data_IF_611993380364
#
_entry.id   IF_611993380364
#
_cell.length_a   1.000
_cell.length_b   1.000
_cell.length_c   1.000
_cell.angle_alpha   90.00
_cell.angle_beta   90.00
_cell.angle_gamma   90.00
#
_symmetry.space_group_name_H-M   'P 1'
#
loop_
_entity.id
_entity.type
_entity.pdbx_description
1 polymer ?
#
# COMPACT_ATOMS: atom_id res chain seq x y z
N UNK A 1 -15.70 2.38 2.08
CA UNK A 1 -14.28 3.42 1.44
C UNK A 1 -13.65 4.16 2.44
N UNK A 2 -12.35 3.18 2.13
CA UNK A 2 -11.65 4.12 3.94
C UNK A 2 -11.21 5.71 2.73
N UNK A 3 -11.44 6.61 3.63
CA UNK A 3 -10.70 7.72 3.30
C UNK A 3 -10.05 8.06 4.58
N UNK A 4 -8.70 8.49 4.51
CA UNK A 4 -7.70 8.80 4.93
C UNK A 4 -7.05 10.41 4.74
N UNK A 5 -6.69 11.71 5.76
CA UNK A 5 -6.76 12.60 5.37
C UNK A 5 -4.96 12.49 5.36
N UNK A 6 -4.03 12.90 4.53
CA UNK A 6 -2.41 13.21 4.59
C UNK A 6 -2.41 14.77 5.18
N UNK A 7 -1.39 14.94 5.61
CA UNK A 7 -1.10 16.13 5.55
C UNK A 7 0.12 16.74 4.73
N UNK A 8 -0.61 17.87 4.05
CA UNK A 8 0.41 18.17 2.72
C UNK A 8 1.00 19.29 3.32
N UNK A 9 1.05 19.80 4.30
CA UNK A 9 2.03 20.71 4.44
C UNK A 9 3.75 20.87 3.90
N UNK A 10 4.48 19.78 4.51
CA UNK A 10 5.68 19.72 3.61
C UNK A 10 6.08 19.41 2.37
N UNK A 11 4.91 18.79 2.13
CA UNK A 11 5.06 18.93 0.60
C UNK A 11 4.87 19.93 -0.21
N UNK A 12 3.65 20.86 0.20
CA UNK A 12 3.59 21.71 -0.61
C UNK A 12 4.67 22.90 -0.73
N UNK A 13 5.43 22.90 0.52
CA UNK A 13 6.34 23.91 0.88
C UNK A 13 7.75 23.23 0.06
N UNK A 14 7.50 22.07 -0.37
CA UNK A 14 8.71 21.84 -1.12
C UNK A 14 8.62 22.12 -2.36
N UNK A 15 7.44 21.88 -2.59
CA UNK A 15 6.71 22.43 -4.26
C UNK A 15 6.86 23.67 -4.76
N UNK A 16 6.62 24.43 -3.82
CA UNK A 16 7.04 25.95 -3.99
C UNK A 16 8.34 26.22 -3.81
N UNK A 17 9.17 25.64 -3.25
CA UNK A 17 11.06 26.24 -3.37
C UNK A 17 11.25 25.12 -4.81
N UNK A 18 10.59 23.95 -5.25
CA UNK A 18 10.95 23.12 -6.26
C UNK A 18 10.78 24.37 -7.65
N UNK A 19 9.59 24.93 -7.80
CA UNK A 19 9.46 25.57 -8.86
C UNK A 19 10.07 26.98 -8.49
N UNK A 20 10.01 27.17 -7.75
CA UNK A 20 11.09 28.90 -7.53
C UNK A 20 12.23 28.36 -8.67
N UNK A 21 12.96 26.85 -8.52
CA UNK A 21 14.48 27.45 -9.00
C UNK A 21 14.02 25.94 -10.39
N UNK A 22 12.78 26.21 -10.73
CA UNK A 22 12.35 24.83 -11.93
C UNK A 22 11.70 25.41 -13.30
N UNK A 23 12.30 25.26 -14.34
CA UNK A 23 10.96 25.99 -15.54
C UNK A 23 10.80 24.57 -16.32
N UNK A 24 9.84 23.73 -14.96
CA UNK A 24 9.25 22.85 -15.41
C UNK A 24 7.55 23.71 -15.28
N UNK A 25 6.69 22.82 -15.86
CA UNK A 25 5.48 23.29 -15.72
C UNK A 25 4.64 22.72 -14.28
N UNK A 26 4.56 22.84 -13.34
CA UNK A 26 3.57 22.65 -11.70
C UNK A 26 2.80 21.20 -12.20
N UNK A 27 1.68 21.29 -13.74
CA UNK A 27 0.96 20.45 -13.46
C UNK A 27 2.12 18.70 -13.80
N UNK A 28 3.42 18.93 -14.38
CA UNK A 28 3.96 17.70 -14.96
C UNK A 28 4.52 17.09 -13.59
N UNK A 29 4.96 18.45 -13.03
CA UNK A 29 5.95 18.04 -11.18
C UNK A 29 4.54 17.12 -10.66
N UNK A 30 3.58 17.92 -10.45
CA UNK A 30 2.60 17.17 -9.42
C UNK A 30 2.55 15.73 -10.22
N UNK A 31 2.20 15.04 -11.56
CA UNK A 31 1.57 14.10 -11.62
C UNK A 31 2.97 12.90 -12.01
N UNK A 32 3.99 13.96 -12.06
CA UNK A 32 5.62 12.85 -11.73
C UNK A 32 5.34 12.62 -10.10
N UNK A 33 5.01 13.52 -9.22
CA UNK A 33 5.16 12.92 -7.73
C UNK A 33 3.67 12.21 -7.12
N UNK A 34 2.74 12.35 -7.84
CA UNK A 34 1.72 11.29 -7.62
C UNK A 34 2.13 10.20 -8.14
N UNK A 35 2.81 9.82 -9.15
CA UNK A 35 3.48 8.72 -9.97
C UNK A 35 4.33 8.27 -8.91
N UNK A 36 5.03 9.08 -8.37
CA UNK A 36 6.54 8.88 -7.20
C UNK A 36 5.70 8.43 -6.20
N UNK A 37 4.65 8.55 -5.60
CA UNK A 37 3.89 8.47 -4.14
C UNK A 37 3.03 7.16 -4.47
N UNK A 38 2.38 7.05 -5.90
CA UNK A 38 2.02 5.54 -6.09
C UNK A 38 3.12 4.55 -6.21
N UNK A 39 4.26 4.36 -6.77
CA UNK A 39 5.03 3.60 -6.26
C UNK A 39 5.98 3.80 -5.13
N UNK A 40 6.12 4.45 -4.16
CA UNK A 40 6.03 4.73 -3.27
C UNK A 40 5.58 3.17 -2.17
N UNK A 41 3.98 3.70 -2.36
CA UNK A 41 2.98 3.07 -1.50
C UNK A 41 2.93 1.58 -2.04
N UNK A 42 3.49 0.72 -3.15
CA UNK A 42 3.72 0.01 -3.75
C UNK A 42 5.02 -0.94 -2.89
N UNK A 43 5.77 -0.26 -2.54
CA UNK A 43 7.12 -0.67 -1.97
C UNK A 43 6.49 -0.86 -0.44
N UNK A 44 5.79 -0.17 0.36
CA UNK A 44 5.20 -0.01 1.11
C UNK A 44 3.58 -0.77 1.36
N UNK A 45 3.47 -1.38 0.95
CA UNK A 45 2.28 -2.47 0.79
C UNK A 45 2.51 -3.49 1.52
N UNK A 46 1.83 -4.43 2.61
CA UNK A 46 2.41 -5.02 2.91
C UNK A 46 1.64 -6.05 1.51
N UNK A 47 2.82 -7.45 1.15
CA UNK A 47 3.83 -8.37 2.35
C UNK A 47 4.99 -7.76 2.25
N UNK A 48 5.34 -6.11 1.78
CA UNK A 48 6.57 -5.95 1.45
C UNK A 48 7.17 -5.66 2.66
N UNK A 49 7.88 -6.10 3.67
CA UNK A 49 8.99 -5.79 4.87
C UNK A 49 10.50 -5.08 4.76
N UNK A 50 10.94 -3.99 4.65
CA UNK A 50 12.32 -3.78 5.03
C UNK A 50 13.04 -4.10 3.60
N UNK A 51 14.01 -4.95 3.55
CA UNK A 51 14.94 -5.11 1.99
C UNK A 51 14.44 -6.42 1.40
N UNK A 52 12.90 -6.62 2.04
CA UNK A 52 12.31 -8.27 1.12
C UNK A 52 11.70 -7.56 -0.18
N UNK A 53 11.78 -8.10 -1.34
CA UNK A 53 11.08 -7.86 -2.41
C UNK A 53 10.34 -8.89 -3.08
N UNK A 54 9.57 -8.77 -4.52
CA UNK A 54 8.98 -9.65 -5.03
C UNK A 54 8.73 -10.73 -4.70
N UNK A 55 9.37 -12.18 -4.89
CA UNK A 55 8.26 -13.68 -4.78
C UNK A 55 8.64 -13.56 -3.71
N UNK A 56 9.83 -13.32 -2.73
CA UNK A 56 10.10 -13.69 -1.60
C UNK A 56 8.93 -12.94 -0.01
N UNK A 57 8.55 -11.43 -0.90
CA UNK A 57 7.54 -10.94 -0.31
C UNK A 57 6.25 -11.67 -0.26
N UNK A 58 5.62 -11.78 -1.14
CA UNK A 58 5.03 -12.70 -1.88
C UNK A 58 4.70 -13.78 -0.52
N UNK A 59 5.43 -15.03 -0.73
CA UNK A 59 5.66 -15.73 -0.07
C UNK A 59 5.61 -15.67 1.47
N UNK A 60 6.08 -14.51 2.12
CA UNK A 60 6.23 -14.22 3.08
C UNK A 60 4.67 -13.49 4.07
N UNK A 61 4.14 -12.72 3.07
CA UNK A 61 2.38 -12.64 2.87
C UNK A 61 1.42 -13.28 3.00
N UNK A 62 1.90 -14.59 2.31
CA UNK A 62 1.30 -16.05 2.28
C UNK A 62 1.52 -16.75 3.37
N UNK A 63 2.42 -16.76 4.09
CA UNK A 63 2.69 -17.56 5.29
C UNK A 63 2.32 -17.05 6.01
N UNK A 64 2.25 -15.22 6.53
CA UNK A 64 1.47 -14.21 7.44
C UNK A 64 -0.28 -15.59 7.58
N UNK A 65 -0.58 -15.13 6.65
CA UNK A 65 -1.94 -15.55 6.40
C UNK A 65 -2.45 -16.48 7.18
N UNK A 66 -1.83 -17.50 6.58
CA UNK A 66 -1.66 -19.00 6.93
C UNK A 66 -1.62 -19.41 8.25
N UNK A 67 -0.56 -18.91 8.95
CA UNK A 67 -0.16 -18.80 10.37
C UNK A 67 -1.45 -17.87 10.63
N UNK A 68 -1.78 -17.00 10.99
CA UNK A 68 -3.06 -16.04 11.21
C UNK A 68 -4.16 -17.41 11.78
N UNK A 69 -4.69 -17.33 10.08
CA UNK A 69 -5.84 -18.40 10.48
C UNK A 69 -5.64 -19.83 10.99
N UNK A 70 -4.23 -20.33 10.73
CA UNK A 70 -4.39 -21.54 12.08
C UNK A 70 -4.56 -21.22 13.19
N UNK A 71 -4.18 -20.35 13.40
CA UNK A 71 -3.42 -19.64 15.08
C UNK A 71 -4.95 -19.37 15.80
N UNK A 72 -5.86 -19.20 14.75
CA UNK A 72 -7.45 -18.51 15.00
C UNK A 72 -8.28 -19.88 15.31
N UNK A 73 -7.76 -20.85 14.34
CA UNK A 73 -9.11 -21.96 14.72
C UNK A 73 -8.08 -23.60 15.29
N UNK A 74 -9.01 -24.58 16.03
CA UNK A 74 -8.27 -25.70 15.98
C UNK A 74 -8.95 -26.72 15.26
N UNK A 75 -7.62 -27.45 14.30
CA UNK A 75 -8.10 -27.95 12.78
C UNK A 75 -8.64 -29.68 13.76
N UNK A 76 -9.91 -29.70 13.65
CA UNK A 76 -10.76 -31.49 13.87
C UNK A 76 -11.41 -31.74 12.69
N UNK A 77 -12.29 -33.06 12.67
CA UNK A 77 -12.71 -33.25 11.82
C UNK A 77 -14.04 -33.14 11.73
N UNK A 78 -14.82 -32.97 10.44
CA UNK A 78 -15.57 -32.12 10.31
C UNK A 78 -17.67 -32.71 11.15
N UNK A 79 -17.26 -33.93 11.00
CA UNK A 79 -18.00 -33.73 12.28
C UNK A 79 -18.28 -33.09 14.08
N UNK A 80 -16.82 -32.31 14.00
CA UNK A 80 -16.88 -31.63 15.24
C UNK A 80 -16.57 -30.60 15.11
N UNK A 81 -16.76 -30.07 13.95
CA UNK A 81 -16.84 -28.69 14.04
C UNK A 81 -17.58 -27.68 14.49
N UNK A 82 -17.29 -26.65 15.03
CA UNK A 82 -18.00 -25.94 15.80
C UNK A 82 -18.83 -24.77 14.95
N UNK A 83 -18.09 -24.25 13.79
CA UNK A 83 -18.34 -23.17 13.09
C UNK A 83 -18.10 -23.36 11.88
N UNK A 84 -18.89 -22.86 10.72
CA UNK A 84 -19.30 -22.76 9.55
C UNK A 84 -18.39 -22.51 9.07
N UNK A 85 -17.61 -22.69 7.65
CA UNK A 85 -17.11 -21.73 6.90
C UNK A 85 -17.28 -20.30 6.45
N UNK A 86 -18.59 -19.92 6.44
CA UNK A 86 -19.20 -18.66 6.49
C UNK A 86 -18.61 -18.00 7.57
N UNK A 87 -18.95 -18.14 8.66
CA UNK A 87 -18.28 -17.76 10.18
C UNK A 87 -16.81 -17.41 10.53
N UNK A 88 -16.23 -18.29 9.71
CA UNK A 88 -14.55 -18.18 9.78
C UNK A 88 -13.66 -16.34 9.60
N UNK A 89 -14.18 -16.28 8.14
CA UNK A 89 -13.82 -14.76 8.40
C UNK A 89 -14.34 -14.09 8.85
N UNK A 90 -15.28 -13.92 10.07
CA UNK A 90 -15.31 -13.33 11.07
C UNK A 90 -14.69 -13.44 12.67
N UNK A 91 -14.74 -14.86 12.77
CA UNK A 91 -13.89 -15.00 13.95
C UNK A 91 -11.71 -14.65 13.88
N UNK A 92 -11.37 -14.53 12.27
CA UNK A 92 -10.24 -14.28 12.44
C UNK A 92 -10.07 -12.95 12.24
N UNK A 93 -11.23 -12.38 11.89
CA UNK A 93 -11.03 -10.31 12.26
C UNK A 93 -11.25 -10.42 13.61
N UNK A 94 -12.14 -11.04 14.37
CA UNK A 94 -12.51 -10.21 15.79
C UNK A 94 -10.92 -11.46 16.69
N UNK A 95 -10.23 -12.04 15.98
CA UNK A 95 -9.09 -12.61 17.14
C UNK A 95 -7.98 -11.27 16.22
N UNK A 96 -7.68 -10.76 15.51
CA UNK A 96 -7.05 -10.15 15.46
C UNK A 96 -7.24 -8.65 15.89
N UNK A 97 -8.24 -8.29 16.51
CA UNK A 97 -8.53 -7.17 17.27
C UNK A 97 -8.83 -6.08 16.32
N UNK A 98 -9.04 -4.63 16.52
CA UNK A 98 -9.45 -3.71 15.90
C UNK A 98 -8.21 -2.96 15.40
N UNK A 99 -7.16 -3.32 15.58
CA UNK A 99 -5.56 -2.98 15.19
C UNK A 99 -5.09 -3.87 14.32
N UNK A 100 -5.92 -5.38 14.01
CA UNK A 100 -5.57 -6.08 12.71
C UNK A 100 -4.37 -6.54 12.90
N UNK A 101 -3.91 -6.68 14.51
CA UNK A 101 -2.29 -7.29 14.92
C UNK A 101 -2.24 -8.70 13.96
N UNK A 102 -1.42 -9.46 13.65
CA UNK A 102 -0.90 -10.80 13.67
C UNK A 102 -1.04 -11.84 14.76
N UNK A 103 -1.83 -12.95 14.31
CA UNK A 103 -1.88 -13.83 15.78
C UNK A 103 -0.49 -14.77 15.12
N UNK A 104 0.43 -13.94 16.84
CA UNK A 104 1.28 -14.79 16.55
C UNK A 104 1.77 -16.27 17.19
N UNK A 105 0.61 -16.54 18.24
CA UNK A 105 0.41 -17.85 18.36
C UNK A 105 -1.06 -18.31 18.48
N UNK A 106 -1.56 -19.63 18.86
CA UNK A 106 -2.73 -20.27 19.10
C UNK A 106 -3.35 -19.11 19.71
N UNK A 107 -4.84 -19.20 19.66
CA UNK A 107 -5.95 -18.56 21.00
C UNK A 107 -6.16 -19.45 21.47
N UNK A 108 -5.92 -18.86 23.20
CA UNK A 108 -6.52 -19.46 24.22
C UNK A 108 -8.24 -20.23 23.57
N UNK A 109 -8.34 -21.48 23.51
CA UNK A 109 -10.10 -21.38 23.18
C UNK A 109 -10.54 -21.00 21.73
N UNK A 110 -8.96 -20.94 20.67
CA UNK A 110 -9.34 -21.02 19.88
C UNK A 110 -11.42 -22.39 18.93
N UNK A 111 -11.84 -21.74 18.15
CA UNK A 111 -12.81 -22.08 17.55
C UNK A 111 -12.24 -23.65 16.77
N UNK A 112 -13.05 -24.51 17.04
CA UNK A 112 -13.05 -25.76 16.30
C UNK A 112 -13.24 -25.48 15.14
N UNK A 113 -12.90 -25.46 14.10
CA UNK A 113 -13.02 -26.22 12.96
C UNK A 113 -12.64 -26.72 11.53
N UNK A 114 -13.41 -27.40 10.52
CA UNK A 114 -12.67 -28.30 9.96
C UNK A 114 -11.61 -28.22 9.35
N UNK A 115 -10.72 -29.48 9.03
CA UNK A 115 -9.13 -29.10 8.33
C UNK A 115 -9.40 -28.52 6.96
N UNK A 116 -10.27 -28.83 6.30
CA UNK A 116 -10.72 -28.67 4.56
C UNK A 116 -11.21 -27.48 4.59
N UNK A 117 -12.29 -26.58 5.61
CA UNK A 117 -12.55 -25.29 5.83
C UNK A 117 -11.50 -24.49 6.12
N UNK A 118 -10.61 -24.45 7.14
CA UNK A 118 -9.53 -23.71 7.29
C UNK A 118 -8.45 -23.45 5.75
N UNK A 119 -8.42 -24.61 5.15
CA UNK A 119 -7.79 -24.55 3.63
C UNK A 119 -8.02 -23.61 2.84
N UNK A 120 -9.52 -23.95 2.36
CA UNK A 120 -10.16 -23.24 1.73
C UNK A 120 -10.06 -22.04 2.12
N UNK A 121 -10.43 -21.87 3.34
CA UNK A 121 -9.97 -19.99 3.97
C UNK A 121 -8.07 -19.57 3.68
N UNK A 122 -7.66 -20.58 4.09
CA UNK A 122 -6.38 -20.25 3.74
C UNK A 122 -5.94 -19.85 2.22
N UNK A 123 -6.47 -20.38 1.41
CA UNK A 123 -6.30 -20.32 -0.26
C UNK A 123 -7.45 -19.01 -0.56
N UNK A 124 -8.07 -18.91 -0.52
CA UNK A 124 -9.41 -17.76 -0.37
C UNK A 124 -8.34 -16.15 0.02
N UNK A 125 -8.06 -16.50 1.24
CA UNK A 125 -7.33 -15.20 1.70
C UNK A 125 -5.91 -14.94 0.57
N UNK A 126 -5.34 -16.03 0.54
CA UNK A 126 -3.99 -15.67 0.00
C UNK A 126 -4.13 -15.46 -1.70
N UNK A 127 -4.94 -15.67 -2.27
CA UNK A 127 -5.64 -14.98 -3.86
C UNK A 127 -5.93 -13.39 -3.63
N UNK A 128 -5.78 -12.99 -1.99
CA UNK A 128 -6.15 -11.33 -2.27
C UNK A 128 -4.51 -10.92 -2.02
N UNK A 129 -3.61 -11.08 -1.61
CA UNK A 129 -2.29 -11.11 -1.85
C UNK A 129 -1.46 -10.06 -3.03
N UNK A 130 -1.50 -9.32 -2.86
CA UNK A 130 -0.94 -8.04 -3.81
C UNK A 130 -2.38 -7.47 -4.64
N UNK A 131 -3.55 -7.59 -4.03
CA UNK A 131 -4.26 -6.85 -4.92
C UNK A 131 -4.88 -5.30 -4.67
N UNK A 132 -3.64 -4.92 -3.10
CA UNK A 132 -3.67 -3.88 -2.65
C UNK A 132 -2.51 -3.11 -3.56
N UNK A 133 -1.39 -3.78 -3.62
CA UNK A 133 -0.10 -3.05 -4.21
C UNK A 133 -0.37 -3.05 -5.64
N UNK A 134 -1.10 -3.72 -6.16
CA UNK A 134 -2.03 -3.83 -7.81
C UNK A 134 -3.20 -2.32 -8.05
N UNK A 135 -3.63 -1.99 -7.07
CA UNK A 135 -4.55 -0.91 -7.35
C UNK A 135 -3.61 0.30 -7.19
N UNK A 136 -2.62 -0.06 -6.22
CA UNK A 136 -1.69 1.46 -6.37
C UNK A 136 -0.62 1.03 -7.95
N UNK A 137 -0.22 0.18 -8.16
CA UNK A 137 0.50 0.29 -9.50
C UNK A 137 -1.15 0.83 -10.63
N UNK A 138 -1.86 0.55 -10.77
CA UNK A 138 -3.26 0.62 -11.22
C UNK A 138 -3.64 2.46 -11.18
N UNK A 139 -3.71 2.88 -10.24
CA UNK A 139 -3.67 4.26 -9.82
C UNK A 139 -2.64 5.02 -10.67
N UNK A 140 -1.57 4.74 -10.17
CA UNK A 140 -0.39 5.60 -10.53
C UNK A 140 0.01 5.57 -12.03
N UNK A 141 -0.30 4.50 -12.54
CA UNK A 141 -0.34 4.53 -14.49
C UNK A 141 -1.23 5.85 -14.99
N UNK A 142 -1.96 6.19 -14.13
CA UNK A 142 -2.89 7.62 -15.04
C UNK A 142 -1.87 8.67 -15.00
N UNK A 143 -0.80 8.56 -14.35
CA UNK A 143 0.31 9.72 -14.31
C UNK A 143 1.59 9.52 -14.58
N UNK A 144 2.00 8.37 -15.46
CA UNK A 144 3.12 7.42 -16.24
C UNK A 144 3.30 6.40 -15.66
N UNK A 145 4.25 5.57 -16.28
CA UNK A 145 4.32 4.35 -15.74
C UNK A 145 5.01 3.69 -14.82
N UNK A 146 4.54 3.22 -13.85
CA UNK A 146 4.40 2.41 -12.87
C UNK A 146 4.43 1.03 -12.89
N UNK A 147 6.06 0.61 -12.56
CA UNK A 147 6.21 -0.84 -12.90
C UNK A 147 6.10 -1.32 -11.12
N UNK A 148 5.84 -3.01 -11.39
CA UNK A 148 5.48 -3.36 -10.05
C UNK A 148 5.87 -4.85 -10.61
N UNK A 149 6.40 -5.67 -9.92
CA UNK A 149 6.40 -7.19 -9.82
C UNK A 149 5.34 -8.42 -10.20
N UNK A 150 5.57 -9.36 -11.43
CA UNK A 150 4.31 -9.66 -12.06
C UNK A 150 3.73 -10.45 -11.29
N UNK A 151 3.80 -10.85 -10.02
CA UNK A 151 2.74 -11.26 -9.23
C UNK A 151 1.60 -10.26 -8.24
N UNK A 152 2.34 -9.03 -8.68
CA UNK A 152 1.22 -7.84 -8.49
C UNK A 152 0.34 -7.86 -9.83
N UNK A 153 1.21 -7.39 -11.18
CA UNK A 153 0.41 -6.77 -12.08
C UNK A 153 -1.14 -7.76 -12.59
N UNK A 154 -0.25 -9.25 -12.26
CA UNK A 154 -1.48 -9.65 -12.96
C UNK A 154 -3.33 -9.72 -11.80
N UNK A 155 -2.82 -9.18 -11.16
CA UNK A 155 -4.17 -8.78 -10.55
C UNK A 155 -4.81 -7.21 -10.65
N UNK A 156 -4.28 -6.30 -11.48
CA UNK A 156 -4.55 -5.23 -12.19
C UNK A 156 -6.22 -5.36 -12.57
N UNK A 157 -6.10 -6.21 -13.77
CA UNK A 157 -7.57 -6.15 -14.37
C UNK A 157 -8.56 -6.21 -13.54
N UNK A 158 -8.27 -7.05 -12.14
CA UNK A 158 -9.51 -7.25 -11.21
C UNK A 158 -9.61 -6.77 -9.86
N UNK A 159 -8.38 -5.22 -9.81
CA UNK A 159 -8.77 -4.76 -8.66
C UNK A 159 -9.43 -3.54 -9.18
N UNK A 160 -9.67 -2.37 -8.27
CA UNK A 160 -10.36 -1.01 -8.55
C UNK A 160 -9.48 -0.61 -7.82
N UNK A 161 -8.67 0.40 -8.70
CA UNK A 161 -7.42 1.72 -8.26
C UNK A 161 -7.65 2.73 -9.25
N UNK A 162 -8.07 3.81 -8.78
CA UNK A 162 -8.46 4.97 -9.75
C UNK A 162 -7.01 5.92 -9.35
N UNK A 163 -7.15 6.54 -10.39
CA UNK A 163 -6.07 8.02 -10.38
C UNK A 163 -6.71 9.35 -10.84
N UNK A 164 -7.05 10.31 -10.66
CA UNK A 164 -6.95 11.81 -11.05
C UNK A 164 -6.39 12.62 -11.19
N UNK A 165 -6.24 13.28 -12.08
CA UNK A 165 -5.62 14.76 -12.02
C UNK A 165 -6.27 15.71 -12.52
N UNK A 166 -6.59 16.86 -11.79
CA UNK A 166 -7.28 17.92 -12.62
C UNK A 166 -6.32 19.26 -12.21
N UNK A 167 -6.51 19.93 -13.24
CA UNK A 167 -5.50 21.33 -12.81
C UNK A 167 -7.01 22.38 -13.76
N UNK A 168 -6.71 23.37 -12.76
CA UNK A 168 -7.58 24.85 -13.19
C UNK A 168 -6.75 25.88 -13.17
N UNK A 169 -6.88 26.85 -13.26
CA UNK A 169 -5.81 28.39 -13.24
C UNK A 169 -6.11 28.52 -11.43
N UNK A 170 -6.97 27.93 -10.90
CA UNK A 170 -7.24 28.66 -9.10
C UNK A 170 -6.96 26.91 -8.66
N UNK A 171 -6.82 25.41 -8.89
CA UNK A 171 -6.22 24.75 -8.21
C UNK A 171 -6.11 23.25 -8.84
N UNK A 172 -5.01 22.92 -8.44
CA UNK A 172 -4.46 21.99 -8.67
C UNK A 172 -5.07 20.30 -7.93
N UNK A 173 -5.57 19.60 -8.40
CA UNK A 173 -5.76 18.19 -7.76
C UNK A 173 -5.05 17.33 -8.01
N UNK A 174 -4.94 16.12 -7.39
CA UNK A 174 -4.27 14.58 -7.32
C UNK A 174 -5.04 14.43 -6.72
N UNK A 175 -5.82 13.02 -7.02
CA UNK A 175 -6.25 12.14 -6.17
C UNK A 175 -5.49 10.60 -6.69
N UNK A 176 -5.70 9.95 -5.86
CA UNK A 176 -4.97 8.53 -5.85
C UNK A 176 -5.83 7.80 -4.77
N UNK A 177 -6.71 6.89 -5.79
CA UNK A 177 -7.87 6.26 -4.82
C UNK A 177 -7.30 4.41 -5.04
N UNK A 178 -7.31 3.70 -3.81
CA UNK A 178 -7.41 2.42 -4.22
C UNK A 178 -8.73 1.92 -3.24
N UNK A 179 -9.64 1.27 -3.92
CA UNK A 179 -11.19 0.97 -3.79
C UNK A 179 -10.92 -0.64 -3.61
N UNK A 180 -9.84 -1.41 -2.71
CA UNK A 180 -9.82 -2.65 -2.79
C UNK A 180 -10.87 -2.75 -1.10
N UNK A 181 -11.70 -3.50 -1.40
CA UNK A 181 -12.92 -3.81 -0.43
C UNK A 181 -12.31 -3.97 1.20
N UNK A 182 -10.98 -4.50 1.51
CA UNK A 182 -10.47 -4.58 2.76
C UNK A 182 -9.20 -3.84 2.89
N UNK A 183 -9.06 -2.08 2.20
CA UNK A 183 -8.14 -1.84 2.32
C UNK A 183 -7.96 -0.50 3.52
N UNK A 184 -9.05 -0.68 4.18
CA UNK A 184 -9.37 0.20 5.23
C UNK A 184 -8.82 -0.70 6.56
N UNK A 185 -8.98 -2.01 6.27
CA UNK A 185 -8.91 -3.11 7.22
C UNK A 185 -7.12 -3.29 8.11
N UNK A 186 -6.28 -2.49 6.66
CA UNK A 186 -4.89 -2.64 6.67
C UNK A 186 -4.54 -2.01 7.58
N UNK A 187 -3.99 -2.30 9.08
CA UNK A 187 -3.32 -1.30 9.89
C UNK A 187 -2.32 -0.60 9.23
N UNK A 188 -2.16 1.00 9.69
CA UNK A 188 -1.18 1.90 9.19
C UNK A 188 -0.84 2.50 7.73
N UNK A 189 -1.74 2.20 6.94
CA UNK A 189 -2.08 2.16 5.84
C UNK A 189 -2.03 3.97 5.64
N UNK A 190 -2.61 4.96 6.48
CA UNK A 190 -2.24 6.42 6.45
C UNK A 190 -0.98 6.74 6.88
N UNK A 191 -0.07 6.15 7.51
CA UNK A 191 0.84 6.63 8.13
C UNK A 191 2.05 5.87 6.72
N UNK A 192 1.35 4.98 6.51
CA UNK A 192 2.42 5.04 4.84
C UNK A 192 2.33 5.85 3.74
N UNK A 193 0.96 5.98 3.92
CA UNK A 193 0.78 7.35 2.70
C UNK A 193 1.19 8.53 3.48
N UNK A 194 1.43 8.86 4.86
CA UNK A 194 2.32 10.21 4.63
C UNK A 194 3.51 9.92 4.73
N UNK A 195 4.28 9.01 4.45
CA UNK A 195 5.49 8.78 4.44
C UNK A 195 5.91 8.62 3.23
N UNK A 196 4.89 7.99 2.17
CA UNK A 196 5.43 8.24 0.51
C UNK A 196 4.85 9.44 0.29
N UNK A 197 4.35 10.38 0.91
CA UNK A 197 4.11 11.82 0.50
C UNK A 197 5.98 12.82 1.10
N UNK A 198 6.12 12.41 2.00
CA UNK A 198 6.97 13.33 2.92
C UNK A 198 8.27 12.38 1.54
N UNK A 199 8.58 11.42 1.88
CA UNK A 199 9.61 10.99 0.20
C UNK A 199 9.46 11.88 -0.91
N UNK A 200 8.41 12.19 -1.20
CA UNK A 200 8.41 12.97 -2.87
C UNK A 200 8.60 14.27 -2.06
N UNK A 201 8.23 14.82 -1.14
CA UNK A 201 8.69 16.53 -0.50
C UNK A 201 10.65 16.78 -0.32
N UNK A 202 11.01 15.27 0.28
CA UNK A 202 12.52 15.32 0.47
C UNK A 202 13.48 15.09 -1.06
N UNK A 203 12.59 14.02 -1.80
CA UNK A 203 13.40 14.08 -3.08
C UNK A 203 12.78 15.48 -4.18
N UNK A 204 12.12 16.22 -3.71
CA UNK A 204 11.90 17.71 -4.80
C UNK A 204 13.24 18.33 -3.68
N UNK A 205 13.17 18.78 -2.42
CA UNK A 205 14.49 19.26 -1.86
C UNK A 205 16.14 19.19 -2.15
N UNK A 206 15.79 18.05 -2.27
CA UNK A 206 17.14 17.43 -2.67
C UNK A 206 17.18 17.58 -4.57
N UNK A 207 16.36 17.59 -5.15
CA UNK A 207 16.86 18.05 -6.46
C UNK A 207 17.19 19.84 -6.17
N UNK A 208 16.53 20.43 -5.79
CA UNK A 208 16.69 21.73 -5.59
C UNK A 208 17.73 22.10 -4.85
N UNK A 209 18.54 21.44 -3.93
CA UNK A 209 20.05 21.82 -3.22
C UNK A 209 20.73 20.89 -4.26
N UNK A 210 20.59 20.24 -5.00
CA UNK A 210 21.59 19.54 -6.05
C UNK A 210 21.78 20.70 -7.46
N UNK A 211 20.59 21.61 -7.57
CA UNK A 211 20.89 22.41 -8.86
C UNK A 211 21.57 23.71 -8.25
N UNK A 212 21.02 23.95 -7.03
CA UNK A 212 22.11 25.30 -6.42
C UNK A 212 23.54 24.72 -6.19
N UNK A 213 23.69 23.65 -5.64
CA UNK A 213 25.75 22.70 -5.84
C UNK A 213 25.80 23.20 -7.16
N UNK A 214 25.36 22.63 -7.71
CA UNK A 214 25.82 22.87 -9.45
C UNK A 214 25.94 23.96 -9.72
N UNK A 215 24.37 25.10 -9.78
CA UNK A 215 25.20 26.49 -10.15
C UNK A 215 26.50 27.24 -9.44
N UNK A 216 26.58 26.73 -8.05
CA UNK A 216 27.92 27.34 -7.42
C UNK A 216 28.73 27.37 -7.63
N UNK A 217 29.04 25.81 -8.04
CA UNK A 217 30.43 24.85 -9.12
C UNK A 217 30.72 25.88 -10.34
N UNK A 218 29.39 25.97 -11.04
CA UNK A 218 29.34 26.53 -12.28
C UNK A 218 30.14 28.12 -12.09
N UNK A 219 29.41 28.58 -11.05
CA UNK A 219 29.75 30.01 -10.77
C UNK A 219 31.36 30.52 -10.16
N UNK A 220 32.08 29.75 -9.83
CA UNK A 220 33.67 29.23 -9.54
C UNK A 220 33.84 28.84 -7.68
N UNK A 221 31.74 29.15 -7.15
CA UNK A 221 32.29 28.87 -5.64
C UNK A 221 32.51 27.41 -5.92
N UNK A 222 33.65 27.38 -4.67
CA UNK A 222 34.39 25.78 -4.27
C UNK A 222 33.76 25.54 -2.95
#
# INVERSE_FOLDING_TARGET
MAKFKVDTTEFDGALRRYMQGSRREIGVVIKQQLRGFSRKMVDLTPPARGATRGTAAKRLGEKAIEGDIRNAFEPVHPNRAEISYSEMPAVVKAARGGRGKRLRRRLPGARKASRGDITKLVKARKKRVGKLGAAWIKAGRKFGNVRGPAWLTRHMSRTKGFGRFSQSIRRIVGEVTNAVSYAGDIHGLERRAQFALNSQARKMNRQVDHRIQQAAKRAGFR
#
